data_IF_767394378075
#
_entry.id   IF_767394378075
#
_cell.length_a   1.000
_cell.length_b   1.000
_cell.length_c   1.000
_cell.angle_alpha   90.00
_cell.angle_beta   90.00
_cell.angle_gamma   90.00
#
_symmetry.space_group_name_H-M   'P 1'
#
loop_
_entity.id
_entity.type
_entity.pdbx_description
1 polymer ?
#
# COMPACT_ATOMS: atom_id res chain seq x y z
N UNK A 1 -2.11 7.45 9.62
CA UNK A 1 -3.57 7.32 8.84
C UNK A 1 -2.82 6.13 7.94
N UNK A 2 -3.96 4.92 7.85
CA UNK A 2 -3.52 3.80 6.61
C UNK A 2 -5.10 4.39 5.63
N UNK A 3 -4.14 4.66 4.79
CA UNK A 3 -5.13 4.36 3.19
C UNK A 3 -4.74 3.28 2.51
N UNK A 4 -5.61 2.55 2.32
CA UNK A 4 -5.65 1.15 1.39
C UNK A 4 -6.60 1.70 0.07
N UNK A 5 -5.99 1.39 -1.27
CA UNK A 5 -7.24 1.70 -2.55
C UNK A 5 -6.92 0.61 -3.09
N UNK A 6 -8.11 0.06 -3.76
CA UNK A 6 -8.30 -1.02 -4.30
C UNK A 6 -9.25 -0.71 -5.53
N UNK A 7 -9.46 -1.84 -6.70
CA UNK A 7 -10.55 -1.87 -7.58
C UNK A 7 -9.99 -2.30 -8.83
N UNK A 8 -11.36 -2.64 -9.73
CA UNK A 8 -11.02 -3.07 -10.63
C UNK A 8 -9.91 -2.39 -11.57
N UNK A 9 -9.26 -3.40 -12.63
CA UNK A 9 -8.68 -2.73 -13.67
C UNK A 9 -8.67 -1.78 -14.54
N UNK A 10 -8.02 -1.38 -15.16
CA UNK A 10 -8.18 0.04 -15.81
C UNK A 10 -9.24 0.94 -15.15
N UNK A 11 -9.04 0.50 -13.93
CA UNK A 11 -10.38 2.10 -13.17
C UNK A 11 -9.32 3.55 -12.91
N UNK A 12 -8.18 3.63 -13.11
CA UNK A 12 -7.38 4.69 -13.11
C UNK A 12 -6.48 4.79 -12.00
N UNK A 13 -6.69 3.32 -10.95
CA UNK A 13 -5.95 3.22 -9.73
C UNK A 13 -4.18 3.86 -9.85
N UNK A 14 -3.86 3.31 -10.93
CA UNK A 14 -1.98 3.52 -11.04
C UNK A 14 -2.05 4.92 -11.36
N UNK A 15 -2.67 5.77 -12.19
CA UNK A 15 -2.84 6.67 -12.61
C UNK A 15 -2.56 7.66 -11.37
N UNK A 16 -3.73 7.68 -10.83
CA UNK A 16 -3.83 8.18 -9.62
C UNK A 16 -2.65 8.05 -8.41
N UNK A 17 -2.83 7.22 -7.98
CA UNK A 17 -1.29 6.56 -7.43
C UNK A 17 -0.05 7.01 -8.22
N UNK A 18 0.39 7.23 -9.48
CA UNK A 18 1.67 7.99 -9.73
C UNK A 18 1.61 9.59 -9.40
N UNK A 19 0.08 10.17 -9.88
CA UNK A 19 0.28 11.33 -9.40
C UNK A 19 0.48 11.26 -7.98
N UNK A 20 -0.52 10.92 -7.06
CA UNK A 20 0.13 10.82 -5.62
C UNK A 20 2.03 11.19 -5.48
N UNK A 21 2.25 9.95 -5.59
CA UNK A 21 3.75 9.70 -5.70
C UNK A 21 4.68 10.86 -5.70
N UNK A 22 4.24 11.43 -7.08
CA UNK A 22 4.74 12.76 -7.62
C UNK A 22 4.82 13.74 -7.07
N UNK A 23 4.27 13.85 -6.47
CA UNK A 23 4.01 14.83 -4.91
C UNK A 23 4.71 14.86 -3.83
N UNK A 24 4.90 13.72 -3.63
CA UNK A 24 6.11 12.98 -2.30
C UNK A 24 7.40 13.23 -2.16
N UNK A 25 7.63 13.27 -3.72
CA UNK A 25 8.94 13.85 -3.92
C UNK A 25 9.60 12.36 -4.28
N UNK A 26 11.42 12.29 -4.02
CA UNK A 26 11.86 11.11 -3.98
C UNK A 26 11.88 10.39 -2.62
N UNK A 27 12.03 9.34 -2.82
CA UNK A 27 11.38 7.87 -1.65
C UNK A 27 13.14 6.87 -1.53
N UNK A 28 12.95 6.58 -0.26
CA UNK A 28 14.14 5.29 0.37
C UNK A 28 13.34 4.03 0.36
N UNK A 29 13.84 3.24 -0.39
CA UNK A 29 13.73 1.95 -0.62
C UNK A 29 14.21 1.24 0.74
N UNK A 30 13.18 0.19 1.34
CA UNK A 30 13.17 -0.57 2.29
C UNK A 30 12.18 -1.98 2.87
N UNK A 31 12.69 -2.73 3.40
CA UNK A 31 12.14 -4.21 3.24
C UNK A 31 11.68 -4.23 5.09
N UNK A 32 11.05 -3.33 5.71
CA UNK A 32 10.71 -3.49 6.52
C UNK A 32 10.39 -4.93 8.08
N UNK A 33 9.77 -5.43 6.90
CA UNK A 33 9.39 -6.97 7.43
C UNK A 33 9.76 -8.01 6.07
N UNK A 34 9.95 -9.07 6.50
CA UNK A 34 10.52 -9.96 4.71
C UNK A 34 8.94 -10.12 4.10
N UNK A 35 9.18 -10.19 3.10
CA UNK A 35 8.55 -10.06 1.81
C UNK A 35 7.40 -8.42 1.45
N UNK A 36 8.05 -7.52 2.39
CA UNK A 36 6.84 -6.51 2.09
C UNK A 36 8.06 -5.48 2.08
N UNK A 37 8.48 -5.38 0.44
CA UNK A 37 9.33 -4.15 0.04
C UNK A 37 8.34 -2.81 0.04
N UNK A 38 8.91 -2.36 0.33
CA UNK A 38 8.51 -0.63 1.02
C UNK A 38 9.27 0.67 0.07
N UNK A 39 8.67 1.59 0.36
CA UNK A 39 9.88 3.08 -0.41
C UNK A 39 8.86 3.99 0.89
N UNK A 40 9.61 4.68 1.20
CA UNK A 40 9.31 5.61 2.46
C UNK A 40 9.66 7.14 1.74
N UNK A 41 8.74 7.67 1.48
CA UNK A 41 8.86 9.30 1.04
C UNK A 41 7.86 10.33 2.26
N UNK A 42 8.92 11.08 2.72
CA UNK A 42 9.05 12.01 3.81
C UNK A 42 7.83 10.86 4.58
N UNK A 43 7.48 11.80 5.59
CA UNK A 43 6.33 10.45 6.63
C UNK A 43 5.14 9.79 6.31
N UNK A 44 5.46 9.40 4.49
CA UNK A 44 4.45 8.79 3.67
C UNK A 44 5.38 7.05 3.95
N UNK A 45 5.22 6.05 4.32
CA UNK A 45 5.89 4.70 3.89
C UNK A 45 4.52 3.98 3.29
N UNK A 46 5.06 4.03 1.43
CA UNK A 46 4.22 3.50 0.47
C UNK A 46 4.68 1.83 0.25
N UNK A 47 3.59 0.94 0.47
CA UNK A 47 4.23 -0.64 0.42
C UNK A 47 3.68 -0.65 -0.56
N UNK A 48 4.95 -2.03 -1.14
CA UNK A 48 5.11 -2.45 -2.58
C UNK A 48 6.50 -1.50 -3.52
N UNK A 49 5.70 -1.31 -4.94
CA UNK A 49 7.12 -0.54 -5.24
C UNK A 49 6.67 -0.54 -6.78
N UNK A 50 6.87 1.19 -7.30
CA UNK A 50 6.31 1.17 -8.44
C UNK A 50 7.81 1.77 -9.55
N UNK A 51 8.15 0.33 -10.18
CA UNK A 51 8.82 0.44 -10.83
C UNK A 51 8.71 1.55 -12.33
N UNK A 52 9.90 2.10 -12.90
CA UNK A 52 9.58 2.97 -13.82
C UNK A 52 8.88 2.34 -15.16
N UNK A 53 8.25 2.80 -15.65
CA UNK A 53 7.76 2.34 -17.04
C UNK A 53 6.97 0.81 -16.77
N UNK A 54 7.06 -0.04 -15.92
CA UNK A 54 5.96 -0.85 -15.37
C UNK A 54 4.54 -0.46 -15.65
N UNK A 55 3.70 -1.89 -15.71
CA UNK A 55 2.05 -2.04 -16.10
C UNK A 55 1.53 -2.02 -14.13
N UNK A 56 2.27 -2.96 -13.52
CA UNK A 56 2.05 -3.09 -12.50
C UNK A 56 2.38 -2.86 -11.52
N UNK A 57 2.31 -1.88 -10.29
CA UNK A 57 3.54 -1.57 -9.33
C UNK A 57 2.38 -1.62 -7.94
N UNK A 58 2.85 -1.04 -6.54
CA UNK A 58 2.09 -1.05 -5.77
C UNK A 58 2.09 -2.61 -4.70
N UNK A 59 1.08 -3.25 -4.46
CA UNK A 59 1.04 -3.86 -3.47
C UNK A 59 1.10 -6.05 -4.70
N UNK A 60 0.57 -5.07 -5.65
CA UNK A 60 0.23 -6.43 -6.93
C UNK A 60 2.35 -6.62 -7.18
N UNK A 61 2.83 -6.13 -6.65
CA UNK A 61 4.74 -6.30 -6.60
C UNK A 61 4.46 -7.59 -5.70
N UNK A 62 3.54 -7.50 -4.40
CA UNK A 62 4.15 -8.35 -3.54
C UNK A 62 3.62 -9.53 -3.40
N UNK A 63 4.84 -10.78 -3.04
CA UNK A 63 4.44 -12.23 -3.07
C UNK A 63 3.28 -12.57 -2.38
N UNK A 64 2.51 -13.64 -2.81
CA UNK A 64 1.39 -13.91 -1.93
C UNK A 64 1.76 -14.63 -0.60
N UNK A 65 2.94 -15.34 -0.40
CA UNK A 65 2.90 -15.17 1.02
C UNK A 65 2.95 -14.41 2.01
N UNK A 66 3.22 -13.23 1.46
CA UNK A 66 2.77 -11.52 2.33
C UNK A 66 1.44 -11.54 2.87
N UNK A 67 0.59 -12.04 2.47
CA UNK A 67 -0.74 -12.12 3.50
C UNK A 67 -0.92 -12.52 4.64
N UNK A 68 -0.37 -13.65 4.68
CA UNK A 68 -0.45 -13.88 6.02
C UNK A 68 0.09 -13.44 7.26
N UNK A 69 1.18 -12.06 6.68
CA UNK A 69 2.00 -11.18 7.07
C UNK A 69 1.52 -10.15 8.06
N UNK A 70 0.68 -9.78 6.77
CA UNK A 70 -0.11 -8.67 6.62
C UNK A 70 -0.17 -7.75 8.16
N UNK A 71 -1.21 -8.51 8.95
CA UNK A 71 -1.45 -7.47 10.06
C UNK A 71 -0.29 -7.09 11.19
N UNK A 72 0.99 -8.16 10.87
CA UNK A 72 1.54 -7.95 11.90
C UNK A 72 2.79 -7.17 11.64
N UNK A 73 3.12 -6.87 9.89
CA UNK A 73 3.22 -5.28 9.00
C UNK A 73 2.96 -4.55 9.44
N UNK A 74 1.33 -3.91 9.55
CA UNK A 74 0.80 -2.95 9.89
C UNK A 74 1.14 -2.95 11.68
N UNK A 75 0.91 -3.63 12.44
CA UNK A 75 0.80 -3.25 13.58
C UNK A 75 2.20 -2.91 14.01
N UNK A 76 3.39 -3.57 13.07
CA UNK A 76 4.88 -2.98 13.72
C UNK A 76 5.17 -1.50 12.69
N UNK A 77 4.60 -1.36 11.96
CA UNK A 77 4.98 -0.24 11.06
C UNK A 77 4.28 1.06 11.45
N UNK A 78 2.52 0.67 11.47
CA UNK A 78 1.65 2.04 11.94
C UNK A 78 2.08 3.33 12.65
N UNK A 79 2.96 2.68 13.81
CA UNK A 79 3.01 3.50 14.96
C UNK A 79 4.93 4.49 14.38
N UNK A 80 5.65 4.16 13.93
CA UNK A 80 6.96 4.84 13.16
C UNK A 80 6.96 5.42 11.75
N UNK A 81 4.88 5.94 11.04
CA UNK A 81 4.92 6.76 10.15
C UNK A 81 3.74 7.62 10.41
N UNK A 82 3.86 8.93 9.77
CA UNK A 82 2.36 9.58 9.70
C UNK A 82 1.44 8.68 8.93
N UNK A 83 1.60 8.35 7.53
CA UNK A 83 0.85 7.58 7.01
C UNK A 83 1.51 6.40 6.09
N UNK A 84 0.41 5.44 5.89
CA UNK A 84 1.23 4.19 5.27
C UNK A 84 -0.09 4.33 4.35
N UNK A 85 0.57 3.72 2.76
CA UNK A 85 -0.23 3.90 1.49
C UNK A 85 0.23 2.50 0.91
N UNK A 86 -1.32 1.97 0.60
CA UNK A 86 -1.34 0.35 0.42
C UNK A 86 -2.04 0.71 -1.07
N UNK A 87 -1.98 0.07 -2.01
CA UNK A 87 -2.58 0.20 -3.34
C UNK A 87 -2.19 -0.98 -4.30
N UNK A 88 -3.52 -1.68 -4.94
CA UNK A 88 -3.75 -2.89 -5.51
C UNK A 88 -4.45 -3.73 -4.69
N UNK A 89 -4.56 -4.99 -5.05
CA UNK A 89 -5.64 -6.34 -4.68
C UNK A 89 -4.73 -7.14 -3.88
N UNK A 90 -3.38 -7.23 -3.85
CA UNK A 90 -2.89 -7.92 -2.91
C UNK A 90 -3.83 -8.50 -1.39
N UNK A 91 -3.86 -7.18 -0.67
CA UNK A 91 -4.06 -7.18 0.59
C UNK A 91 -5.38 -6.57 0.89
N UNK A 92 -6.49 -6.51 -0.56
CA UNK A 92 -7.83 -6.51 -0.63
C UNK A 92 -8.42 -6.90 -0.17
N UNK A 93 -8.42 -7.62 0.68
CA UNK A 93 -9.10 -8.88 1.11
C UNK A 93 -10.65 -8.38 2.76
N UNK A 94 -11.66 -9.19 2.68
CA UNK A 94 -12.58 -8.23 3.25
C UNK A 94 -12.13 -8.90 4.85
N UNK A 95 -11.81 -9.16 5.60
CA UNK A 95 -11.49 -10.04 6.98
C UNK A 95 -10.12 -8.85 6.97
N UNK A 96 -9.56 -8.66 6.18
CA UNK A 96 -8.02 -7.83 6.40
C UNK A 96 -8.52 -6.21 6.31
N UNK A 97 -9.40 -6.21 5.68
CA UNK A 97 -10.23 -4.48 5.33
C UNK A 97 -10.91 -4.56 6.90
N UNK A 98 -11.57 -5.64 7.23
CA UNK A 98 -12.34 -5.18 8.33
C UNK A 98 -11.65 -5.37 9.82
N UNK A 99 -10.55 -6.00 9.99
CA UNK A 99 -10.11 -6.10 11.05
C UNK A 99 -9.16 -4.11 10.73
N UNK A 100 -8.74 -4.27 9.93
CA UNK A 100 -7.79 -2.60 9.40
C UNK A 100 -8.94 -1.67 10.05
N UNK A 101 -9.88 -1.33 9.63
CA UNK A 101 -10.85 -1.08 10.28
C UNK A 101 -11.31 -0.50 11.47
N UNK A 102 -11.28 -1.83 12.27
CA UNK A 102 -10.94 -1.76 13.33
C UNK A 102 -10.32 -1.10 14.49
N UNK A 103 -9.37 -1.58 14.14
CA UNK A 103 -8.02 -1.87 14.97
C UNK A 103 -7.19 -0.37 14.70
N UNK A 104 -7.23 0.23 13.56
CA UNK A 104 -6.51 1.04 13.44
C UNK A 104 -6.84 2.31 12.88
N UNK A 105 -6.39 3.60 12.59
CA UNK A 105 -6.89 5.11 11.78
C UNK A 105 -7.24 4.41 10.76
N UNK A 106 -7.75 3.89 9.40
CA UNK A 106 -7.73 3.45 8.09
C UNK A 106 -8.97 4.51 7.69
N UNK A 107 -8.63 4.42 6.30
CA UNK A 107 -10.01 4.73 4.74
C UNK A 107 -9.51 3.57 3.98
N UNK A 108 -10.57 3.62 3.05
CA UNK A 108 -10.46 2.34 2.61
C UNK A 108 -11.39 2.47 1.31
N UNK A 109 -10.48 2.99 -0.06
CA UNK A 109 -11.11 3.77 -1.43
C UNK A 109 -11.22 2.20 -2.53
N UNK A 110 -12.42 2.64 -3.35
CA UNK A 110 -12.21 1.65 -4.64
C UNK A 110 -12.94 2.51 -5.22
N UNK A 111 -11.79 2.14 -6.51
CA UNK A 111 -12.38 2.71 -8.04
C UNK A 111 -12.79 2.13 -8.59
N UNK A 112 -14.29 2.43 -9.19
CA UNK A 112 -15.01 1.85 -10.62
C UNK A 112 -14.68 2.62 -11.74
N UNK A 113 -14.91 2.02 -12.24
CA UNK A 113 -14.79 2.04 -13.64
C UNK A 113 -15.73 3.12 -14.46
#
# INVERSE_FOLDING_TARGET
MIIMMGGVPCSGKSSLTRNILSELGSGEMLEPLSLFPCEKRGDVLIVGRYPHGETFGGTDRISYGAISKFRDFIDQEAPKHKHIFLEGDRFFRAKDIEWLLDNHNAKVYILTV
#
